data_IF_341578851729
#
_entry.id   IF_341578851729
#
_cell.length_a   1.000
_cell.length_b   1.000
_cell.length_c   1.000
_cell.angle_alpha   90.00
_cell.angle_beta   90.00
_cell.angle_gamma   90.00
#
_symmetry.space_group_name_H-M   'P 1'
#
loop_
_entity.id
_entity.type
_entity.pdbx_description
1 polymer ?
#
# COMPACT_ATOMS: atom_id res chain seq x y z
N UNK A 1 -13.01 31.57 7.57
CA UNK A 1 -12.39 31.47 5.99
C UNK A 1 -12.34 32.93 5.68
N UNK A 2 -11.34 33.71 6.04
CA UNK A 2 -11.40 35.66 5.91
C UNK A 2 -12.11 35.55 4.18
N UNK A 3 -13.05 36.20 4.27
CA UNK A 3 -13.48 36.73 2.92
C UNK A 3 -12.84 38.07 2.51
N UNK A 4 -11.46 38.07 1.21
CA UNK A 4 -10.94 38.70 0.91
C UNK A 4 -11.37 39.34 -0.30
N UNK A 5 -12.03 40.69 0.09
CA UNK A 5 -12.51 41.08 -1.20
C UNK A 5 -11.25 41.84 -1.82
N UNK A 6 -10.99 41.56 -2.81
CA UNK A 6 -10.31 42.28 -3.68
C UNK A 6 -11.17 42.60 -4.96
N UNK A 7 -11.24 43.87 -5.37
CA UNK A 7 -11.96 44.62 -6.49
C UNK A 7 -11.92 44.03 -7.68
N UNK A 8 -11.03 43.47 -8.26
CA UNK A 8 -10.42 42.87 -9.49
C UNK A 8 -10.82 40.78 -9.53
N UNK A 9 -11.14 40.44 -8.30
CA UNK A 9 -11.30 39.28 -8.19
C UNK A 9 -13.14 38.71 -8.09
N UNK A 10 -13.48 38.92 -9.34
CA UNK A 10 -14.85 38.39 -9.32
C UNK A 10 -15.31 36.85 -9.14
N UNK A 11 -15.14 36.33 -8.08
CA UNK A 11 -15.60 35.17 -7.79
C UNK A 11 -14.74 33.86 -7.76
N UNK A 12 -13.29 34.45 -7.50
CA UNK A 12 -12.01 33.37 -7.62
C UNK A 12 -12.47 32.88 -6.86
N UNK A 13 -11.55 31.34 -6.20
CA UNK A 13 -11.55 30.51 -5.39
C UNK A 13 -10.21 31.05 -4.52
N UNK A 14 -9.86 31.80 -3.82
CA UNK A 14 -8.49 32.08 -3.14
C UNK A 14 -7.72 31.30 -2.02
N UNK A 15 -6.46 30.21 -2.24
CA UNK A 15 -6.02 30.17 -1.62
C UNK A 15 -5.36 30.84 -0.77
N UNK A 16 -4.93 30.71 0.36
CA UNK A 16 -4.48 31.30 1.50
C UNK A 16 -3.49 30.23 2.59
N UNK A 17 -2.28 30.75 2.57
CA UNK A 17 -1.35 30.21 3.41
C UNK A 17 -0.84 31.16 4.60
N UNK A 18 -0.42 31.43 5.62
CA UNK A 18 -0.16 31.92 6.75
C UNK A 18 1.49 30.92 7.20
N UNK A 19 2.33 32.00 7.26
CA UNK A 19 3.97 31.29 8.01
C UNK A 19 4.44 32.76 8.74
N UNK A 20 4.35 32.31 10.39
CA UNK A 20 5.04 33.21 11.02
C UNK A 20 3.43 34.95 10.44
N UNK A 21 4.46 36.00 10.51
CA UNK A 21 3.77 36.77 10.20
C UNK A 21 3.50 37.38 8.62
N UNK A 22 3.66 36.35 7.72
CA UNK A 22 3.62 36.33 6.44
C UNK A 22 2.20 35.81 5.64
N UNK A 23 1.94 36.40 4.80
CA UNK A 23 0.61 36.12 4.48
C UNK A 23 0.60 35.82 2.87
N UNK A 24 0.23 34.57 2.11
CA UNK A 24 0.63 34.19 0.79
C UNK A 24 -0.77 34.14 0.07
N UNK A 25 -1.39 34.85 -0.68
CA UNK A 25 -2.61 34.36 -0.99
C UNK A 25 -2.32 34.39 -2.91
N UNK A 26 -2.87 32.85 -3.37
CA UNK A 26 -3.15 32.56 -4.61
C UNK A 26 -4.29 32.31 -5.19
N UNK A 27 -4.79 32.36 -6.43
CA UNK A 27 -5.77 31.95 -7.13
C UNK A 27 -5.27 30.15 -7.06
N UNK A 28 -6.06 29.64 -8.26
CA UNK A 28 -5.72 28.12 -8.50
C UNK A 28 -5.14 28.19 -9.62
N UNK A 29 -5.31 29.07 -10.72
CA UNK A 29 -4.68 29.17 -12.07
C UNK A 29 -3.17 29.77 -12.30
N UNK A 30 -2.91 30.17 -10.86
CA UNK A 30 -1.45 31.11 -10.58
C UNK A 30 -1.64 32.38 -11.17
N UNK A 31 -2.95 32.83 -11.76
CA UNK A 31 -2.79 34.18 -12.19
C UNK A 31 -2.69 35.32 -11.39
N UNK A 32 -3.24 34.92 -10.09
CA UNK A 32 -2.63 35.91 -9.34
C UNK A 32 -1.97 35.61 -8.04
N UNK A 33 -1.08 36.17 -7.47
CA UNK A 33 -0.43 36.19 -6.48
C UNK A 33 0.16 37.45 -5.91
N UNK A 34 0.26 37.11 -4.18
CA UNK A 34 0.12 38.20 -3.69
C UNK A 34 1.05 38.00 -2.29
N UNK A 35 1.72 38.44 -1.65
CA UNK A 35 2.67 38.08 -0.24
C UNK A 35 2.94 39.60 0.51
N UNK A 36 2.14 39.46 1.12
CA UNK A 36 1.87 40.48 2.82
C UNK A 36 2.48 40.10 3.77
N UNK A 37 3.00 40.86 4.68
CA UNK A 37 3.27 40.87 6.16
C UNK A 37 2.62 41.72 7.06
N UNK A 38 2.06 41.05 8.20
CA UNK A 38 1.36 41.76 9.54
C UNK A 38 2.42 42.36 9.95
N UNK A 39 1.72 43.74 9.89
CA UNK A 39 2.52 44.63 10.91
C UNK A 39 1.00 45.64 11.25
N UNK A 40 1.34 46.00 12.70
CA UNK A 40 0.38 47.08 13.59
C UNK A 40 -1.35 46.62 12.99
N UNK A 41 -1.43 45.46 13.03
CA UNK A 41 -3.46 45.12 12.83
C UNK A 41 -3.93 44.95 11.69
N UNK A 42 -2.57 45.24 10.48
CA UNK A 42 -2.55 45.05 9.04
C UNK A 42 -1.54 44.40 8.48
N UNK A 43 -2.25 43.92 7.04
CA UNK A 43 -1.31 43.54 6.07
C UNK A 43 -0.74 44.47 4.93
N UNK A 44 0.57 44.72 4.91
CA UNK A 44 1.39 45.54 3.85
C UNK A 44 1.91 44.28 3.06
N UNK A 45 1.72 44.84 1.49
CA UNK A 45 2.47 43.61 0.71
C UNK A 45 2.48 43.77 -0.51
N UNK A 46 2.92 43.10 -1.65
CA UNK A 46 2.87 43.26 -3.03
C UNK A 46 1.78 42.06 -3.79
N UNK A 47 1.04 42.24 -4.61
CA UNK A 47 0.48 41.38 -5.43
C UNK A 47 1.07 41.71 -7.25
N UNK A 48 1.15 40.32 -7.47
CA UNK A 48 1.08 40.34 -9.40
C UNK A 48 0.05 39.98 -9.82
N UNK A 49 -0.78 40.90 -10.84
CA UNK A 49 -1.99 40.36 -11.85
C UNK A 49 -1.50 39.62 -12.72
N UNK A 50 -2.35 39.20 -13.49
CA UNK A 50 -2.74 38.25 -14.64
C UNK A 50 -1.41 38.47 -15.91
N UNK A 51 -1.10 39.56 -15.95
CA UNK A 51 -0.67 40.40 -16.63
C UNK A 51 0.99 40.30 -16.19
N UNK A 52 1.43 40.17 -15.26
CA UNK A 52 2.76 39.93 -14.76
C UNK A 52 3.13 41.64 -13.75
N UNK A 53 2.50 42.32 -13.86
CA UNK A 53 2.62 43.94 -13.39
C UNK A 53 2.91 43.81 -11.78
N UNK A 54 3.46 44.12 -11.06
CA UNK A 54 3.39 44.29 -9.55
C UNK A 54 2.84 45.71 -8.80
N UNK A 55 2.16 45.64 -8.16
CA UNK A 55 1.00 46.71 -7.08
C UNK A 55 1.25 46.37 -5.64
N UNK A 56 1.28 47.23 -5.09
CA UNK A 56 1.35 47.33 -3.42
C UNK A 56 -0.04 47.59 -2.78
N UNK A 57 -0.14 46.30 -2.14
CA UNK A 57 -1.30 46.54 -1.37
C UNK A 57 -1.49 46.80 0.57
N UNK A 58 -2.40 47.73 0.60
CA UNK A 58 -2.48 47.50 2.30
C UNK A 58 -3.90 46.52 2.45
N UNK A 59 -3.96 46.18 3.58
CA UNK A 59 -4.99 45.35 4.30
C UNK A 59 -5.64 45.72 5.63
N UNK A 60 -6.71 46.28 5.75
CA UNK A 60 -6.67 46.55 7.23
C UNK A 60 -8.11 45.54 7.92
N UNK A 61 -8.09 45.46 9.24
CA UNK A 61 -8.85 44.49 9.65
C UNK A 61 -9.95 45.67 9.86
N UNK A 62 -11.41 45.84 9.40
CA UNK A 62 -12.27 46.32 9.36
C UNK A 62 -13.29 45.95 10.27
N UNK A 63 -13.48 44.53 10.65
CA UNK A 63 -14.58 44.20 11.41
C UNK A 63 -13.93 42.69 12.42
N UNK A 64 -13.86 42.55 13.77
CA UNK A 64 -14.00 41.63 14.45
C UNK A 64 -14.90 40.52 13.62
N UNK A 65 -14.44 39.01 12.80
CA UNK A 65 -15.03 38.14 12.61
C UNK A 65 -15.72 37.77 14.11
N UNK A 66 -17.17 38.16 13.75
CA UNK A 66 -18.18 37.57 14.94
C UNK A 66 -18.43 36.15 14.14
N UNK A 67 -18.17 34.85 14.17
CA UNK A 67 -18.73 33.65 14.07
C UNK A 67 -20.20 33.84 14.25
N UNK A 68 -20.98 33.62 13.11
CA UNK A 68 -22.22 33.55 13.67
C UNK A 68 -22.33 31.98 14.05
N UNK A 69 -22.52 31.88 15.62
CA UNK A 69 -22.95 31.07 16.37
C UNK A 69 -23.77 30.30 15.94
N UNK A 70 -23.55 29.11 15.03
CA UNK A 70 -24.56 28.58 14.25
C UNK A 70 -25.56 27.95 15.25
N UNK A 71 -26.58 28.36 15.40
CA UNK A 71 -27.55 27.83 15.98
C UNK A 71 -27.32 25.60 16.16
N UNK A 72 -27.33 25.59 17.42
CA UNK A 72 -27.24 24.15 17.43
C UNK A 72 -27.85 23.20 16.43
N UNK A 73 -27.72 22.41 15.44
CA UNK A 73 -28.35 21.90 14.91
C UNK A 73 -28.50 20.53 15.37
N UNK A 74 -29.94 21.18 15.61
CA UNK A 74 -30.45 19.86 16.36
C UNK A 74 -30.63 18.60 15.65
N UNK A 75 -29.55 18.36 15.26
CA UNK A 75 -29.33 17.06 14.36
C UNK A 75 -29.08 16.02 15.19
N UNK A 76 -29.51 15.27 15.36
CA UNK A 76 -29.16 13.97 16.31
C UNK A 76 -27.72 13.32 15.53
N UNK A 77 -26.59 13.65 16.43
CA UNK A 77 -25.12 12.93 16.38
C UNK A 77 -25.31 11.67 16.49
N UNK A 78 -25.32 11.11 15.16
CA UNK A 78 -25.17 9.62 14.74
C UNK A 78 -24.50 9.06 15.85
N UNK A 79 -25.04 8.88 16.99
CA UNK A 79 -23.37 8.07 17.73
C UNK A 79 -23.55 6.64 17.94
N UNK A 80 -24.29 5.82 16.68
CA UNK A 80 -23.96 4.41 16.47
C UNK A 80 -22.54 4.24 16.26
N UNK A 81 -21.88 3.30 16.15
CA UNK A 81 -20.29 2.60 15.88
C UNK A 81 -20.87 2.56 14.85
N UNK A 82 -19.92 3.08 13.78
CA UNK A 82 -20.19 2.28 12.32
C UNK A 82 -19.72 0.81 11.85
N UNK A 83 -20.48 0.05 11.06
CA UNK A 83 -20.42 -1.26 10.63
C UNK A 83 -18.83 -1.67 10.89
N UNK A 84 -18.03 -2.18 11.12
CA UNK A 84 -16.32 -3.02 11.12
C UNK A 84 -16.79 -3.92 9.30
N UNK A 85 -15.80 -3.30 8.71
CA UNK A 85 -15.77 -3.78 7.32
C UNK A 85 -14.63 -4.32 7.42
N UNK A 86 -14.36 -5.50 6.54
CA UNK A 86 -12.70 -6.25 6.28
C UNK A 86 -12.39 -6.60 5.39
N UNK A 87 -11.74 -5.72 4.61
CA UNK A 87 -10.66 -5.03 5.49
C UNK A 87 -11.25 -2.94 5.21
N UNK A 88 -12.02 -2.89 4.46
CA UNK A 88 -12.81 -1.74 4.11
C UNK A 88 -14.04 -1.60 3.51
N UNK A 89 -14.80 -0.67 3.18
CA UNK A 89 -16.33 -0.90 3.10
C UNK A 89 -16.19 -0.73 0.82
N UNK A 90 -15.02 -0.23 0.73
CA UNK A 90 -15.26 -0.76 -0.89
C UNK A 90 -15.80 -1.95 -1.64
N UNK A 91 -14.04 -2.57 -0.84
CA UNK A 91 -14.12 -4.04 -1.53
C UNK A 91 -14.05 -5.01 -0.36
N UNK A 92 -14.40 -5.08 0.49
CA UNK A 92 -14.24 -5.58 1.49
C UNK A 92 -16.26 -6.67 2.10
N UNK A 93 -15.81 -6.68 3.38
CA UNK A 93 -17.08 -7.96 3.66
C UNK A 93 -17.75 -7.24 5.05
N UNK A 94 -18.50 -7.65 5.63
CA UNK A 94 -19.30 -7.09 6.55
C UNK A 94 -18.75 -8.29 7.62
N UNK A 95 -19.07 -9.17 7.50
CA UNK A 95 -18.55 -10.21 8.24
C UNK A 95 -17.07 -10.91 8.04
N UNK A 96 -16.04 -11.35 8.87
CA UNK A 96 -14.56 -11.81 8.33
C UNK A 96 -14.68 -12.61 7.70
N UNK A 97 -14.39 -13.34 6.40
CA UNK A 97 -14.54 -14.22 5.34
C UNK A 97 -14.19 -15.36 6.47
N UNK A 98 -15.00 -16.24 6.49
CA UNK A 98 -14.79 -17.94 6.53
C UNK A 98 -14.43 -18.93 5.90
N UNK A 99 -13.62 -19.77 6.18
CA UNK A 99 -13.76 -21.01 5.26
C UNK A 99 -14.94 -21.92 4.66
N UNK A 100 -15.05 -21.69 3.35
CA UNK A 100 -16.60 -22.80 3.00
C UNK A 100 -16.08 -24.06 3.25
N UNK A 101 -17.10 -24.82 2.87
CA UNK A 101 -16.81 -26.62 2.22
C UNK A 101 -16.86 -25.79 0.95
N UNK A 102 -16.23 -26.51 -0.51
CA UNK A 102 -17.02 -26.26 -1.86
C UNK A 102 -16.53 -27.58 -2.82
N UNK A 103 -17.52 -27.98 -3.17
CA UNK A 103 -17.44 -28.94 -4.69
C UNK A 103 -17.10 -28.26 -6.05
N UNK A 104 -16.13 -28.50 -6.85
CA UNK A 104 -16.38 -27.69 -8.19
C UNK A 104 -16.31 -29.37 -8.57
N UNK A 105 -17.48 -29.47 -9.90
CA UNK A 105 -17.64 -30.35 -10.42
C UNK A 105 -18.00 -30.73 -11.98
N UNK A 106 -16.90 -31.24 -12.92
CA UNK A 106 -17.00 -31.57 -13.93
C UNK A 106 -15.91 -30.75 -14.63
N UNK A 107 -14.49 -30.21 -13.76
CA UNK A 107 -13.48 -29.62 -14.12
C UNK A 107 -12.56 -30.31 -15.09
N UNK A 108 -11.86 -29.45 -15.86
CA UNK A 108 -10.43 -29.82 -16.24
C UNK A 108 -9.42 -29.34 -15.43
N UNK A 109 -8.93 -30.63 -14.32
CA UNK A 109 -8.06 -30.10 -13.55
C UNK A 109 -6.77 -30.02 -13.74
N UNK A 110 -6.02 -29.06 -13.51
CA UNK A 110 -4.33 -29.26 -14.12
C UNK A 110 -3.26 -29.70 -12.49
N UNK A 111 -3.36 -30.37 -12.09
CA UNK A 111 -3.07 -31.20 -10.71
C UNK A 111 -1.45 -30.47 -10.29
N UNK A 112 -0.89 -30.38 -11.63
CA UNK A 112 0.65 -30.18 -11.18
C UNK A 112 1.54 -31.07 -10.54
N UNK A 113 1.09 -32.50 -10.75
CA UNK A 113 1.09 -33.61 -9.85
C UNK A 113 1.35 -34.85 -11.24
N UNK A 114 1.78 -35.90 -11.24
CA UNK A 114 2.27 -36.91 -11.77
C UNK A 114 0.76 -37.76 -12.91
N UNK A 115 -0.15 -38.04 -12.28
CA UNK A 115 -1.72 -37.49 -12.88
C UNK A 115 -1.71 -36.86 -14.01
N UNK A 116 -1.00 -35.44 -13.81
CA UNK A 116 -1.13 -34.36 -14.90
C UNK A 116 -2.63 -34.09 -15.72
N UNK A 117 -3.45 -33.46 -16.35
CA UNK A 117 -4.69 -33.21 -16.77
C UNK A 117 -5.83 -34.02 -16.51
N UNK A 118 -6.56 -34.17 -15.77
CA UNK A 118 -8.06 -34.75 -15.11
C UNK A 118 -9.32 -33.91 -16.01
N UNK A 119 -9.38 -34.79 -16.44
CA UNK A 119 -11.31 -34.33 -17.72
C UNK A 119 -12.00 -34.60 -16.46
N UNK A 120 -13.55 -34.04 -16.50
CA UNK A 120 -14.44 -34.16 -16.01
C UNK A 120 -14.47 -34.50 -14.56
N UNK A 121 -13.64 -34.06 -13.82
CA UNK A 121 -13.16 -34.13 -12.51
C UNK A 121 -13.30 -33.34 -11.70
N UNK A 122 -13.80 -33.71 -10.45
CA UNK A 122 -14.72 -32.98 -9.20
C UNK A 122 -13.19 -32.74 -8.07
N UNK A 123 -13.62 -31.67 -7.57
CA UNK A 123 -12.42 -31.19 -6.32
C UNK A 123 -13.10 -30.78 -5.39
N UNK A 124 -13.04 -31.61 -3.98
CA UNK A 124 -13.55 -31.06 -2.77
C UNK A 124 -12.77 -30.55 -1.62
N UNK A 125 -13.32 -29.00 -1.38
CA UNK A 125 -12.32 -28.23 -0.33
C UNK A 125 -12.96 -28.20 1.01
N UNK A 126 -12.56 -27.95 2.12
CA UNK A 126 -12.95 -28.14 3.40
C UNK A 126 -11.66 -27.20 4.43
N UNK A 127 -12.33 -26.30 4.62
CA UNK A 127 -11.32 -25.46 5.90
C UNK A 127 -9.74 -24.88 4.97
N UNK A 128 -10.05 -24.63 3.52
CA UNK A 128 -8.87 -24.46 3.02
C UNK A 128 -7.73 -24.81 2.86
N UNK A 129 -8.31 -26.35 2.50
CA UNK A 129 -7.36 -28.11 2.08
C UNK A 129 -8.25 -28.91 0.89
N UNK A 130 -7.91 -29.73 0.46
CA UNK A 130 -8.20 -30.66 -0.72
C UNK A 130 -8.48 -31.67 -0.19
N UNK A 131 -9.50 -31.82 0.29
CA UNK A 131 -9.73 -33.18 0.67
C UNK A 131 -9.84 -34.54 0.16
N UNK A 132 -10.43 -34.13 -1.62
CA UNK A 132 -10.84 -35.34 -2.43
C UNK A 132 -10.69 -34.54 -3.77
N UNK A 133 -10.12 -35.35 -4.68
CA UNK A 133 -9.69 -35.19 -6.01
C UNK A 133 -10.65 -36.26 -6.63
N UNK A 134 -11.27 -36.58 -7.19
CA UNK A 134 -11.88 -37.80 -8.60
C UNK A 134 -12.86 -37.46 -9.57
N UNK A 135 -13.70 -38.36 -10.01
CA UNK A 135 -14.89 -38.52 -10.71
C UNK A 135 -15.90 -39.13 -9.74
N UNK A 136 -17.08 -37.77 -10.07
CA UNK A 136 -18.74 -37.97 -9.49
C UNK A 136 -18.17 -38.13 -7.93
N UNK A 137 -17.48 -36.92 -7.14
CA UNK A 137 -17.17 -37.13 -6.21
C UNK A 137 -19.48 -36.76 -5.02
N UNK A 138 -19.84 -36.90 -3.89
CA UNK A 138 -20.60 -37.27 -2.94
C UNK A 138 -20.13 -36.05 -2.11
N UNK A 139 -20.72 -34.90 -1.86
CA UNK A 139 -20.32 -34.28 -0.72
C UNK A 139 -20.72 -34.47 0.43
N UNK A 140 -22.21 -35.27 0.00
CA UNK A 140 -22.83 -35.86 1.33
C UNK A 140 -21.73 -36.95 2.17
N UNK A 141 -21.37 -37.65 1.33
CA UNK A 141 -19.86 -38.74 2.10
C UNK A 141 -19.16 -37.98 3.16
N UNK A 142 -19.03 -36.56 3.24
CA UNK A 142 -18.37 -35.67 4.22
C UNK A 142 -19.03 -34.37 4.87
N UNK A 143 -20.22 -33.85 4.08
CA UNK A 143 -21.01 -33.33 5.16
C UNK A 143 -22.21 -33.59 5.04
N UNK A 144 -23.30 -32.97 6.17
CA UNK A 144 -24.78 -32.74 5.80
C UNK A 144 -25.14 -31.99 5.11
N UNK A 145 -26.20 -31.73 4.48
CA UNK A 145 -26.93 -30.90 3.35
C UNK A 145 -27.10 -29.93 3.72
N UNK A 146 -26.51 -29.28 3.21
CA UNK A 146 -26.51 -26.88 3.19
C UNK A 146 -25.24 -26.94 4.32
N UNK A 147 -24.04 -28.09 4.46
CA UNK A 147 -22.61 -27.17 4.62
C UNK A 147 -21.87 -27.24 4.15
N UNK A 148 -22.47 -27.37 2.66
CA UNK A 148 -21.31 -26.99 1.36
C UNK A 148 -22.14 -26.34 0.47
N UNK A 149 -21.16 -25.57 -0.49
CA UNK A 149 -21.37 -25.22 -2.08
C UNK A 149 -20.91 -26.14 -2.91
N UNK A 150 -22.20 -25.97 -3.86
CA UNK A 150 -21.55 -26.73 -5.43
C UNK A 150 -21.62 -25.85 -6.22
N UNK A 151 -20.01 -25.99 -7.08
CA UNK A 151 -19.70 -24.76 -8.29
C UNK A 151 -19.71 -25.98 -9.43
N UNK A 152 -20.73 -25.49 -10.66
CA UNK A 152 -20.56 -26.46 -12.09
C UNK A 152 -19.28 -25.82 -12.78
N UNK A 153 -18.23 -26.28 -12.26
CA UNK A 153 -17.12 -26.21 -13.47
C UNK A 153 -16.79 -27.16 -14.64
N UNK A 154 -18.08 -27.05 -15.41
CA UNK A 154 -18.26 -27.89 -16.77
C UNK A 154 -17.69 -26.92 -17.71
N UNK A 155 -16.82 -27.34 -18.89
CA UNK A 155 -15.91 -26.81 -19.62
C UNK A 155 -15.21 -25.98 -18.68
N UNK A 156 -14.62 -25.72 -17.29
CA UNK A 156 -13.71 -24.76 -17.27
C UNK A 156 -12.41 -25.60 -16.49
N UNK A 157 -11.49 -24.69 -16.38
CA UNK A 157 -10.27 -25.48 -15.73
C UNK A 157 -10.06 -24.87 -14.89
N UNK A 158 -10.04 -25.72 -13.60
CA UNK A 158 -9.42 -25.94 -12.25
C UNK A 158 -7.27 -26.08 -12.12
N UNK A 159 -6.84 -25.15 -11.64
CA UNK A 159 -5.97 -24.98 -11.48
C UNK A 159 -5.11 -24.82 -10.43
N UNK A 160 -4.26 -25.02 -9.53
CA UNK A 160 -3.56 -23.94 -8.65
C UNK A 160 -3.31 -22.73 -8.65
N UNK A 161 -3.66 -21.57 -7.42
CA UNK A 161 -3.11 -20.50 -7.41
C UNK A 161 -2.15 -20.10 -7.80
N UNK A 162 -1.57 -18.59 -7.90
CA UNK A 162 0.05 -18.58 -8.59
C UNK A 162 0.33 -17.80 -7.48
N UNK A 163 1.74 -18.19 -7.28
CA UNK A 163 2.55 -17.64 -6.20
C UNK A 163 3.37 -16.48 -6.92
N UNK A 164 3.25 -15.55 -6.42
CA UNK A 164 4.67 -14.97 -6.83
C UNK A 164 5.98 -14.36 -6.02
N UNK A 165 6.74 -14.81 -6.47
CA UNK A 165 8.05 -14.79 -5.47
C UNK A 165 8.56 -13.64 -6.07
N UNK A 166 8.11 -12.45 -6.29
CA UNK A 166 8.56 -11.45 -6.70
C UNK A 166 7.75 -10.32 -6.54
N UNK A 167 7.15 -9.93 -5.12
CA UNK A 167 6.39 -8.77 -4.81
C UNK A 167 6.67 -7.39 -3.88
N UNK A 168 5.68 -6.69 -4.10
CA UNK A 168 6.13 -5.00 -3.62
C UNK A 168 4.85 -4.90 -3.24
N UNK A 169 3.70 -5.35 -2.72
CA UNK A 169 2.51 -5.44 -2.62
C UNK A 169 2.23 -5.17 -1.39
N UNK A 170 0.88 -4.79 -0.81
CA UNK A 170 0.75 -5.42 1.01
C UNK A 170 2.03 -4.25 2.12
N UNK A 171 2.62 -3.28 1.34
CA UNK A 171 3.41 -2.64 2.47
C UNK A 171 3.59 -1.39 2.23
N UNK A 172 3.42 -0.93 3.85
CA UNK A 172 3.01 0.79 4.10
C UNK A 172 4.09 1.56 3.80
N UNK A 173 4.25 2.73 3.15
CA UNK A 173 5.08 3.52 3.05
C UNK A 173 6.12 3.44 1.89
N UNK A 174 6.81 2.16 1.58
CA UNK A 174 7.44 2.35 0.56
C UNK A 174 8.38 0.57 0.86
N UNK A 175 9.05 0.32 0.18
CA UNK A 175 10.12 -0.98 -0.03
C UNK A 175 10.92 -1.17 0.08
N UNK A 176 11.93 0.06 0.73
CA UNK A 176 12.93 0.43 0.95
C UNK A 176 13.71 0.88 2.17
N UNK A 177 14.94 0.49 2.96
CA UNK A 177 15.21 1.05 4.00
C UNK A 177 16.60 1.47 3.35
N UNK A 178 16.66 2.78 2.77
CA UNK A 178 17.81 3.27 1.91
C UNK A 178 18.62 3.71 2.79
N UNK A 179 18.87 3.72 4.42
CA UNK A 179 19.91 5.00 4.73
C UNK A 179 21.29 4.34 4.75
N UNK A 180 21.76 2.83 4.87
CA UNK A 180 22.56 2.37 4.43
C UNK A 180 22.76 1.06 3.37
N UNK A 181 24.29 0.85 2.70
CA UNK A 181 24.53 -0.31 1.75
C UNK A 181 23.97 -1.97 2.54
N UNK A 182 23.64 -1.98 3.93
CA UNK A 182 24.05 -3.15 4.15
C UNK A 182 22.73 -3.19 5.53
N UNK A 183 21.17 -3.52 5.13
CA UNK A 183 20.36 -3.65 6.44
C UNK A 183 19.63 -4.51 6.32
N UNK A 184 20.59 -5.63 6.41
CA UNK A 184 19.93 -7.02 6.86
C UNK A 184 19.09 -7.17 7.65
N UNK A 185 18.99 -6.37 8.96
CA UNK A 185 17.82 -6.84 9.75
C UNK A 185 16.73 -6.07 10.00
N UNK A 186 16.47 -5.34 9.12
CA UNK A 186 15.09 -4.92 8.19
C UNK A 186 14.18 -6.13 8.04
N UNK A 187 12.84 -6.11 8.41
CA UNK A 187 11.53 -6.95 7.61
C UNK A 187 10.73 -6.55 7.00
N UNK A 188 10.53 -6.57 6.05
CA UNK A 188 8.84 -6.63 4.94
C UNK A 188 7.91 -6.94 5.97
N UNK A 189 8.26 -7.63 6.52
CA UNK A 189 7.01 -8.38 7.45
C UNK A 189 6.38 -7.24 8.81
N UNK A 190 7.17 -6.71 9.05
CA UNK A 190 7.01 -5.68 10.34
C UNK A 190 5.88 -4.45 9.28
N UNK A 191 5.62 -4.16 8.41
CA UNK A 191 5.30 -3.31 7.93
C UNK A 191 4.25 -3.85 6.51
N UNK A 192 3.45 -4.77 6.39
CA UNK A 192 2.41 -5.49 5.88
C UNK A 192 1.54 -4.90 5.98
N UNK A 193 0.77 -4.00 4.86
CA UNK A 193 -0.38 -3.25 5.27
C UNK A 193 -1.30 -4.09 4.47
N UNK A 194 -2.32 -5.10 5.33
CA UNK A 194 -3.24 -5.74 4.95
C UNK A 194 -4.52 -4.74 4.67
N UNK A 195 -5.04 -3.83 4.12
CA UNK A 195 -5.67 -3.07 3.29
C UNK A 195 -5.28 -2.54 2.02
N UNK A 196 -3.93 -2.81 1.70
CA UNK A 196 -3.80 -2.70 0.48
C UNK A 196 -4.70 -3.57 -0.42
N UNK A 197 -5.41 -2.51 -1.56
CA UNK A 197 -6.14 -3.21 -2.49
C UNK A 197 -5.52 -3.51 -3.45
N UNK A 198 -4.08 -3.37 -3.98
CA UNK A 198 -3.41 -4.21 -5.05
C UNK A 198 -3.45 -5.88 -4.43
N UNK A 199 -3.81 -6.35 -2.95
CA UNK A 199 -4.14 -7.78 -2.61
C UNK A 199 -5.40 -8.15 -3.11
N UNK A 200 -6.35 -7.59 -3.20
CA UNK A 200 -7.74 -7.68 -4.03
C UNK A 200 -7.32 -7.71 -5.72
N UNK A 201 -6.88 -6.94 -6.24
CA UNK A 201 -6.70 -6.79 -7.97
C UNK A 201 -5.66 -8.13 -8.23
N UNK A 202 -4.56 -9.04 -7.44
CA UNK A 202 -3.96 -9.98 -7.52
C UNK A 202 -4.84 -10.95 -7.25
N UNK A 203 -5.27 -11.16 -6.34
CA UNK A 203 -6.60 -11.80 -5.97
C UNK A 203 -7.30 -12.43 -7.25
N UNK A 204 -8.00 -10.99 -7.91
CA UNK A 204 -9.14 -11.28 -9.01
C UNK A 204 -8.49 -12.04 -10.13
N UNK A 205 -6.76 -11.93 -10.61
CA UNK A 205 -5.83 -12.02 -11.35
C UNK A 205 -5.62 -14.03 -11.23
N UNK A 206 -6.12 -14.46 -10.23
CA UNK A 206 -5.42 -16.02 -9.71
C UNK A 206 -3.98 -15.91 -8.68
N UNK A 207 -3.47 -14.60 -8.53
CA UNK A 207 -2.35 -14.88 -7.60
C UNK A 207 -3.04 -15.04 -6.16
N UNK A 208 -2.16 -16.03 -5.53
CA UNK A 208 -3.25 -16.36 -3.81
C UNK A 208 -1.93 -16.19 -3.11
N UNK A 209 -0.45 -16.05 -3.07
CA UNK A 209 0.31 -16.14 -2.47
C UNK A 209 1.40 -15.23 -2.70
N UNK A 210 2.00 -14.46 -2.16
CA UNK A 210 3.40 -13.56 -2.47
C UNK A 210 4.59 -13.47 -1.78
N UNK A 211 5.53 -13.42 -2.06
CA UNK A 211 7.11 -13.13 -1.14
C UNK A 211 7.02 -11.82 -1.50
N UNK A 212 6.80 -11.12 -0.42
CA UNK A 212 7.17 -9.78 -0.67
C UNK A 212 8.90 -9.43 -0.08
N UNK A 213 9.13 -8.33 -0.93
CA UNK A 213 10.91 -7.96 -0.83
C UNK A 213 11.25 -6.84 -0.35
N UNK A 214 12.16 -6.39 -0.36
CA UNK A 214 12.99 -5.17 -0.03
C UNK A 214 13.10 -4.64 -0.77
N UNK A 215 12.99 -3.40 -1.59
CA UNK A 215 13.60 -3.08 -2.85
C UNK A 215 14.76 -3.15 -3.02
N UNK A 216 15.49 -2.85 -4.59
CA UNK A 216 16.82 -2.88 -4.84
C UNK A 216 17.60 -1.49 -4.95
N UNK A 217 17.56 -1.01 -3.13
CA UNK A 217 18.16 0.13 -2.87
C UNK A 217 19.51 -0.03 -2.82
N UNK A 218 19.59 -1.36 -2.11
CA UNK A 218 20.87 -1.44 -1.24
C UNK A 218 21.17 -3.01 -1.67
N UNK A 219 22.73 -3.17 -1.93
CA UNK A 219 23.42 -4.44 -2.33
C UNK A 219 22.91 -5.33 -1.21
N UNK A 220 22.80 -5.69 0.38
CA UNK A 220 22.02 -6.25 1.12
C UNK A 220 21.12 -5.77 1.27
N UNK A 221 19.77 -5.80 1.08
CA UNK A 221 18.69 -5.56 1.32
C UNK A 221 18.14 -6.05 3.04
N UNK A 222 17.07 -5.93 2.93
CA UNK A 222 16.11 -6.56 4.16
C UNK A 222 15.72 -8.21 4.02
N UNK A 223 15.00 -8.26 5.12
CA UNK A 223 14.47 -9.61 5.38
C UNK A 223 12.76 -9.73 4.48
N UNK A 224 12.58 -11.01 3.79
CA UNK A 224 11.41 -11.17 3.17
C UNK A 224 10.61 -11.26 3.93
N UNK A 225 9.31 -11.69 3.22
CA UNK A 225 8.08 -12.60 3.90
C UNK A 225 7.17 -12.80 3.29
N UNK A 226 6.52 -14.05 3.29
CA UNK A 226 5.96 -14.98 2.41
C UNK A 226 4.06 -14.83 3.23
N UNK A 227 3.46 -14.31 2.35
CA UNK A 227 2.23 -14.17 2.45
C UNK A 227 1.25 -15.49 1.89
N UNK A 228 0.08 -15.36 2.18
CA UNK A 228 -1.35 -15.71 1.26
C UNK A 228 -2.30 -14.22 1.49
N UNK A 229 -3.14 -14.18 0.11
CA UNK A 229 -3.08 -13.04 -0.18
C UNK A 229 -4.60 -13.24 0.57
N UNK A 230 -4.96 -13.27 1.54
CA UNK A 230 -5.74 -13.37 2.11
C UNK A 230 -6.50 -11.82 2.27
N UNK A 231 -7.28 -11.94 1.56
CA UNK A 231 -8.17 -9.96 1.87
C UNK A 231 -9.54 -10.53 2.44
N UNK A 232 -9.20 -9.45 3.52
CA UNK A 232 -9.89 -9.28 5.14
C UNK A 232 -9.41 -9.95 6.51
N UNK A 233 -8.42 -10.46 6.10
CA UNK A 233 -7.04 -11.10 7.53
C UNK A 233 -6.38 -9.67 8.22
N UNK A 234 -6.09 -9.64 9.13
CA UNK A 234 -4.80 -9.02 9.63
C UNK A 234 -3.17 -9.56 9.10
N UNK A 235 -2.55 -8.43 9.28
CA UNK A 235 -1.28 -8.76 8.81
C UNK A 235 -0.45 -9.80 9.09
N UNK A 236 -0.72 -10.07 10.47
CA UNK A 236 0.13 -11.66 10.97
C UNK A 236 -0.92 -12.43 10.14
N UNK A 237 -2.15 -12.77 10.14
CA UNK A 237 -2.91 -13.90 9.85
C UNK A 237 -2.68 -13.84 8.05
N UNK A 238 -2.38 -12.87 7.41
CA UNK A 238 -1.55 -13.41 6.12
C UNK A 238 -0.10 -13.80 5.94
N UNK A 239 1.05 -14.19 7.07
CA UNK A 239 2.09 -14.78 6.90
C UNK A 239 1.96 -15.91 7.55
N UNK A 240 2.99 -16.89 6.47
CA UNK A 240 2.96 -18.40 6.08
C UNK A 240 3.67 -18.78 7.76
N UNK A 241 3.34 -19.57 8.30
CA UNK A 241 3.51 -19.94 9.48
C UNK A 241 5.16 -20.70 8.85
N UNK A 242 5.80 -20.41 9.72
CA UNK A 242 7.09 -21.92 9.12
C UNK A 242 7.75 -21.59 7.99
N UNK A 243 7.57 -20.78 6.89
CA UNK A 243 7.88 -20.20 5.93
C UNK A 243 9.46 -20.11 6.41
N UNK A 244 10.60 -20.36 5.09
CA UNK A 244 11.92 -20.22 5.39
C UNK A 244 12.24 -18.72 5.09
N UNK A 245 13.20 -18.50 5.60
CA UNK A 245 13.56 -16.80 5.68
C UNK A 245 14.61 -16.79 4.46
N UNK A 246 14.10 -15.70 4.20
CA UNK A 246 14.64 -15.12 3.00
C UNK A 246 15.57 -13.46 2.86
N UNK A 247 16.69 -13.54 2.33
CA UNK A 247 17.11 -11.97 2.55
C UNK A 247 17.00 -11.50 1.04
N UNK A 248 16.89 -9.70 1.06
CA UNK A 248 17.05 -9.40 -0.70
C UNK A 248 18.47 -9.20 -1.16
N UNK A 249 18.85 -9.49 -2.07
CA UNK A 249 20.60 -9.01 -2.49
C UNK A 249 19.81 -8.54 -3.78
N UNK A 250 20.76 -7.24 -4.09
CA UNK A 250 20.59 -6.63 -5.27
C UNK A 250 21.88 -6.50 -6.02
N UNK A 251 21.86 -6.33 -6.98
CA UNK A 251 23.44 -6.01 -7.74
C UNK A 251 22.94 -5.14 -8.94
N UNK A 252 24.16 -4.84 -9.63
CA UNK A 252 24.37 -4.09 -10.80
C UNK A 252 23.69 -2.27 -10.73
N UNK A 253 22.74 -1.29 -11.40
CA UNK A 253 22.82 -0.13 -11.33
C UNK A 253 22.31 0.56 -10.02
N UNK A 254 20.61 -0.29 -9.66
CA UNK A 254 20.06 -0.09 -8.81
C UNK A 254 20.88 0.61 -7.59
N UNK A 255 21.18 -0.08 -6.99
CA UNK A 255 22.28 -0.05 -5.44
C UNK A 255 23.40 0.36 -5.88
N UNK A 256 23.37 1.67 -7.24
CA UNK A 256 24.41 2.19 -6.70
C UNK A 256 23.70 3.73 -6.45
N UNK A 257 24.45 4.41 -5.70
CA UNK A 257 23.86 5.81 -5.11
C UNK A 257 23.97 7.08 -6.00
N UNK A 258 25.18 7.05 -7.27
CA UNK A 258 25.10 7.70 -8.22
C UNK A 258 24.32 7.43 -8.95
N UNK A 259 23.19 6.57 -9.29
CA UNK A 259 21.65 6.86 -9.99
C UNK A 259 21.07 7.18 -9.24
N UNK A 260 21.02 7.90 -7.47
CA UNK A 260 19.64 8.53 -7.31
C UNK A 260 19.58 9.21 -7.43
N UNK A 261 20.61 10.32 -8.23
CA UNK A 261 19.88 11.72 -8.71
C UNK A 261 21.02 12.58 -7.76
N UNK A 262 21.26 14.06 -8.50
CA UNK A 262 22.61 15.54 -7.69
C UNK A 262 22.50 15.14 -6.14
N UNK A 263 21.93 14.81 -5.90
CA UNK A 263 21.20 15.52 -4.04
C UNK A 263 21.09 14.62 -3.54
N UNK A 264 21.08 13.08 -4.02
CA UNK A 264 21.66 11.72 -2.51
C UNK A 264 22.70 10.90 -3.18
N UNK A 265 23.58 11.51 -3.45
CA UNK A 265 24.70 10.84 -3.42
C UNK A 265 26.03 10.89 -2.48
N UNK A 266 25.27 10.63 -0.85
CA UNK A 266 26.30 10.55 -0.05
C UNK A 266 26.26 9.79 0.84
N UNK A 267 25.60 8.48 0.33
CA UNK A 267 26.03 6.83 0.81
C UNK A 267 26.66 6.20 -0.28
N UNK A 268 27.87 5.49 -0.03
CA UNK A 268 28.13 4.20 -0.30
C UNK A 268 27.62 3.08 -0.97
N UNK A 269 27.46 2.62 -1.89
CA UNK A 269 28.73 2.42 -3.16
C UNK A 269 28.05 3.68 -3.80
N UNK A 270 28.79 3.83 -4.59
CA UNK A 270 28.69 4.91 -6.11
C UNK A 270 28.93 4.12 -7.22
N UNK A 271 29.96 2.63 -7.04
CA UNK A 271 30.30 2.38 -8.46
C UNK A 271 30.07 0.70 -8.08
N UNK A 272 30.53 -0.28 -9.07
CA UNK A 272 30.02 -1.43 -9.24
C UNK A 272 31.23 -2.04 -8.39
N UNK A 273 32.29 -1.41 -8.35
CA UNK A 273 33.58 -1.98 -7.13
C UNK A 273 32.78 -1.61 -5.70
N UNK A 274 32.62 -0.57 -5.77
CA UNK A 274 31.66 -0.12 -4.08
C UNK A 274 30.66 -1.39 -4.10
N UNK A 275 29.84 -1.95 -4.75
CA UNK A 275 28.66 -3.07 -4.94
C UNK A 275 29.57 -4.22 -4.45
N UNK A 276 30.58 -4.77 -4.83
CA UNK A 276 31.84 -5.83 -4.75
C UNK A 276 31.96 -5.80 -3.68
N UNK A 277 32.41 -4.89 -2.95
CA UNK A 277 33.15 -4.40 -1.81
C UNK A 277 32.16 -4.43 -0.41
N UNK A 278 31.11 -4.46 -0.90
CA UNK A 278 29.73 -4.47 0.39
C UNK A 278 29.42 -5.99 0.18
N UNK A 279 29.47 -6.37 -0.41
CA UNK A 279 28.57 -7.93 -0.31
C UNK A 279 30.44 -8.62 0.29
N UNK A 280 31.38 -8.32 -0.33
CA UNK A 280 32.58 -9.20 0.67
C UNK A 280 32.89 -8.44 1.79
N UNK A 281 32.48 -7.62 2.47
CA UNK A 281 32.12 -6.64 4.30
C UNK A 281 31.58 -7.42 4.82
N UNK A 282 30.22 -7.37 4.14
CA UNK A 282 29.02 -8.17 5.07
C UNK A 282 28.71 -9.45 5.42
N UNK A 283 29.65 -10.48 4.38
CA UNK A 283 29.81 -11.82 4.49
C UNK A 283 30.56 -12.04 5.29
N UNK A 284 31.75 -10.86 5.34
CA UNK A 284 32.96 -11.59 6.04
C UNK A 284 32.66 -11.04 7.66
N UNK A 285 31.89 -9.99 8.23
CA UNK A 285 31.63 -9.50 8.72
C UNK A 285 30.63 -10.75 10.01
N UNK A 286 29.69 -11.78 9.02
CA UNK A 286 28.88 -12.63 9.61
C UNK A 286 29.34 -13.71 9.94
N UNK A 287 30.84 -14.01 9.51
CA UNK A 287 31.72 -15.07 9.28
C UNK A 287 32.41 -14.53 10.63
N UNK A 288 32.64 -13.54 10.73
CA UNK A 288 33.23 -13.23 12.37
C UNK A 288 32.72 -13.22 13.63
N UNK A 289 31.32 -12.62 13.09
CA UNK A 289 30.43 -12.99 13.93
C UNK A 289 29.84 -14.09 14.86
N UNK A 290 29.37 -15.14 13.54
CA UNK A 290 29.28 -16.41 13.97
C UNK A 290 30.32 -17.20 14.53
N UNK A 291 32.14 -17.03 14.21
CA UNK A 291 33.26 -17.62 15.19
C UNK A 291 33.46 -16.90 16.58
N UNK A 292 32.48 -15.64 16.57
CA UNK A 292 32.84 -15.01 18.10
C UNK A 292 31.96 -15.38 19.39
N UNK A 293 30.83 -16.69 18.67
CA UNK A 293 29.52 -16.88 19.45
C UNK A 293 29.73 -18.66 19.15
#
# INVERSE_FOLDING_TARGET
KPKTIFHELDSAAIITSLSGSNLNLSNNDGSFRAIGKFINGGVNGRYQNKNGEYYNFSMVRDSLFIAEEKEPNDEEIDTSIPATWFPNKAFGFENKPQHKNVLFKNATIWTNETEGILQNSDVLISKGEIIAIGGLLSPLDYFKEGEFETIDASKLHLTSGIIDEHSHIAISRGVNEGSQAVSAEVRIGDVINPNDHNIYRQLSGGTVASQLLHGSANPVGGQSAIIKLRWGANAEEMKIANADGFIKFALGENVKQSNWGDFENERFPQTRMGVEQVFYDAFFRARAYQKAW
#
